data_IF_941460975908
#
_entry.id   IF_941460975908
#
_cell.length_a   1.000
_cell.length_b   1.000
_cell.length_c   1.000
_cell.angle_alpha   90.00
_cell.angle_beta   90.00
_cell.angle_gamma   90.00
#
_symmetry.space_group_name_H-M   'P 1'
#
loop_
_entity.id
_entity.type
_entity.pdbx_description
1 polymer ?
#
# COMPACT_ATOMS: atom_id res chain seq x y z
N UNK A 1 2.09 8.20 5.82
CA UNK A 1 2.04 6.15 5.89
C UNK A 1 0.74 6.11 6.96
N UNK A 2 1.15 5.82 8.36
CA UNK A 2 0.57 5.52 9.56
C UNK A 2 -0.70 6.14 9.88
N UNK A 3 -0.72 7.72 9.53
CA UNK A 3 -1.97 8.93 9.71
C UNK A 3 -2.94 8.48 8.17
N UNK A 4 -2.34 8.25 7.34
CA UNK A 4 -3.45 7.92 6.34
C UNK A 4 -4.21 7.14 6.15
N UNK A 5 -3.51 5.86 6.30
CA UNK A 5 -4.02 4.36 7.02
C UNK A 5 -5.40 4.74 8.25
N UNK A 6 -4.50 5.36 9.51
CA UNK A 6 -5.43 5.41 10.90
C UNK A 6 -5.32 6.45 11.78
N UNK A 7 -4.96 7.59 11.26
CA UNK A 7 -5.29 8.70 11.84
C UNK A 7 -6.70 8.39 13.02
N UNK A 8 -6.81 8.95 14.40
CA UNK A 8 -8.20 9.15 14.87
C UNK A 8 -8.87 10.21 14.15
N UNK A 9 -10.16 9.86 13.76
CA UNK A 9 -11.46 10.94 13.39
C UNK A 9 -11.94 11.82 14.68
N UNK A 10 -12.41 12.54 14.49
CA UNK A 10 -13.41 13.31 15.11
C UNK A 10 -13.17 13.92 16.79
N UNK A 11 -11.95 14.03 16.57
CA UNK A 11 -11.07 14.42 17.38
C UNK A 11 -11.02 16.37 17.47
N UNK A 12 -11.22 16.89 16.67
CA UNK A 12 -10.73 18.53 16.46
C UNK A 12 -9.41 18.80 15.66
N UNK A 13 -8.70 17.56 15.48
CA UNK A 13 -7.34 18.09 15.38
C UNK A 13 -7.06 17.08 14.08
N UNK A 14 -6.40 18.48 12.61
CA UNK A 14 -5.55 17.74 11.51
C UNK A 14 -6.07 17.14 10.48
N UNK A 15 -6.39 15.48 10.70
CA UNK A 15 -6.59 14.84 9.78
C UNK A 15 -7.48 13.70 9.79
N UNK A 16 -8.37 12.82 8.97
CA UNK A 16 -8.78 11.73 9.33
C UNK A 16 -8.27 10.63 8.66
N UNK A 17 -7.81 9.54 9.55
CA UNK A 17 -7.65 8.14 9.04
C UNK A 17 -8.81 7.34 7.87
N UNK A 18 -8.53 6.65 7.40
CA UNK A 18 -9.41 5.66 6.43
C UNK A 18 -10.07 4.96 7.80
N UNK A 19 -9.15 4.14 8.75
CA UNK A 19 -9.76 2.85 9.32
C UNK A 19 -8.99 3.53 10.90
N UNK A 20 -9.90 4.32 11.92
CA UNK A 20 -9.37 5.21 12.92
C UNK A 20 -9.27 3.66 14.26
N UNK A 21 -9.78 2.66 14.17
CA UNK A 21 -9.86 1.70 14.88
C UNK A 21 -8.91 0.32 14.86
N UNK A 22 -8.10 0.96 13.91
CA UNK A 22 -6.97 0.01 13.92
C UNK A 22 -5.38 0.17 15.41
N UNK A 23 -4.89 -1.32 15.43
CA UNK A 23 -3.51 -0.80 15.60
C UNK A 23 -2.97 -0.92 14.71
N UNK A 24 -1.83 -0.22 15.10
CA UNK A 24 -1.04 0.05 14.26
C UNK A 24 0.75 -0.12 14.32
N UNK A 25 1.56 -1.03 13.99
CA UNK A 25 2.75 -1.51 14.74
C UNK A 25 3.72 -1.22 13.91
N UNK A 26 4.55 -0.07 14.23
CA UNK A 26 5.81 0.50 13.33
C UNK A 26 7.03 -0.63 13.26
N UNK A 27 7.33 -0.90 11.95
CA UNK A 27 8.90 -2.26 11.45
C UNK A 27 9.51 -0.88 11.08
N UNK A 28 10.56 -0.26 11.77
CA UNK A 28 11.36 0.93 10.98
C UNK A 28 12.24 -0.34 10.15
N UNK A 29 12.65 0.03 9.25
CA UNK A 29 13.41 -0.89 8.10
C UNK A 29 14.67 0.46 7.44
N UNK A 30 14.72 1.61 8.04
CA UNK A 30 15.65 2.82 7.53
C UNK A 30 16.39 2.86 8.52
N UNK A 31 18.11 2.98 8.57
CA UNK A 31 18.64 3.42 8.92
C UNK A 31 18.51 5.17 9.78
N UNK A 32 19.00 5.19 10.78
CA UNK A 32 18.84 6.43 11.82
C UNK A 32 19.25 7.64 11.12
N UNK A 33 20.23 7.40 10.54
CA UNK A 33 21.37 8.38 10.43
C UNK A 33 21.56 8.78 9.21
N UNK A 34 21.22 7.78 8.13
CA UNK A 34 21.41 8.11 6.50
C UNK A 34 19.70 7.75 5.90
N UNK A 35 18.73 7.36 6.93
CA UNK A 35 17.36 6.91 6.46
C UNK A 35 17.36 5.91 5.05
N UNK A 36 18.60 5.13 4.91
CA UNK A 36 18.25 4.47 4.40
C UNK A 36 17.93 3.03 4.60
N UNK A 37 17.74 2.14 3.63
CA UNK A 37 17.54 0.55 3.71
C UNK A 37 18.32 -0.16 3.22
N UNK A 38 18.96 -1.21 3.73
CA UNK A 38 19.91 -2.38 3.01
C UNK A 38 19.10 -3.24 2.75
N UNK A 39 19.50 -4.12 2.33
CA UNK A 39 19.07 -5.31 1.63
C UNK A 39 18.48 -6.60 3.50
N UNK A 40 19.46 -6.40 3.80
CA UNK A 40 19.23 -7.13 5.00
C UNK A 40 18.52 -6.58 6.03
N UNK A 41 18.57 -5.12 6.15
CA UNK A 41 17.39 -4.69 6.87
C UNK A 41 15.97 -4.73 6.50
N UNK A 42 15.64 -4.83 5.66
CA UNK A 42 14.68 -5.02 4.42
C UNK A 42 13.93 -7.14 4.68
N UNK A 43 15.33 -7.64 4.84
CA UNK A 43 14.83 -8.97 5.60
C UNK A 43 14.60 -9.32 6.69
N UNK A 44 15.05 -8.70 7.38
CA UNK A 44 14.87 -8.73 9.44
C UNK A 44 13.11 -7.76 9.06
N UNK A 45 13.20 -7.41 8.89
CA UNK A 45 11.49 -6.01 9.13
C UNK A 45 10.61 -7.23 8.32
N UNK A 46 10.77 -7.77 7.45
CA UNK A 46 9.79 -8.84 6.82
C UNK A 46 9.63 -10.29 7.96
N UNK A 47 10.73 -10.38 8.02
CA UNK A 47 11.17 -11.93 9.53
C UNK A 47 10.25 -11.24 11.09
N UNK A 48 10.35 -9.92 10.96
CA UNK A 48 9.91 -9.51 12.18
C UNK A 48 8.05 -9.88 11.98
N UNK A 49 7.65 -8.87 10.99
CA UNK A 49 6.14 -8.68 10.21
C UNK A 49 6.09 -10.02 10.53
N UNK A 50 5.93 -11.22 9.53
CA UNK A 50 5.62 -12.55 10.05
C UNK A 50 6.19 -13.87 11.46
N UNK A 51 6.56 -12.92 12.23
CA UNK A 51 6.92 -13.47 13.37
C UNK A 51 5.26 -12.86 14.96
N UNK A 52 4.54 -11.77 14.21
CA UNK A 52 3.14 -11.61 14.85
C UNK A 52 2.36 -11.84 14.50
N UNK A 53 1.57 -12.95 15.04
CA UNK A 53 0.59 -13.89 14.90
C UNK A 53 -1.03 -12.77 15.15
N UNK A 54 -0.97 -11.53 15.69
CA UNK A 54 -2.08 -10.91 15.51
C UNK A 54 -2.01 -9.55 13.87
N UNK A 55 -0.85 -9.85 13.33
CA UNK A 55 -0.93 -9.24 12.00
C UNK A 55 -2.62 -9.56 11.36
N UNK A 56 -2.84 -8.84 10.43
CA UNK A 56 -4.00 -8.75 9.42
C UNK A 56 -3.37 -8.75 7.99
N UNK A 57 -2.68 -7.48 8.03
CA UNK A 57 -2.06 -6.42 6.97
C UNK A 57 -1.03 -6.33 6.95
N UNK A 58 0.28 -6.50 5.99
CA UNK A 58 1.22 -6.08 5.79
C UNK A 58 0.87 -4.54 4.85
N UNK A 59 1.86 -4.09 5.59
CA UNK A 59 1.84 -2.17 4.14
C UNK A 59 3.09 -1.75 4.05
N UNK A 60 3.44 -2.34 2.51
CA UNK A 60 5.40 -2.36 2.58
C UNK A 60 5.39 -1.37 1.43
N UNK A 61 5.25 -0.26 1.32
CA UNK A 61 5.88 1.02 0.79
C UNK A 61 7.50 1.08 0.54
N UNK A 62 8.52 0.18 0.30
CA UNK A 62 9.81 0.27 0.17
C UNK A 62 10.31 -0.50 -1.35
N UNK A 63 11.18 -0.42 -2.02
CA UNK A 63 11.79 -1.49 -3.26
C UNK A 63 13.37 -1.71 -2.97
N UNK A 64 12.59 -3.14 -3.29
CA UNK A 64 14.47 -3.39 -4.09
C UNK A 64 14.59 -4.04 -5.48
N UNK A 65 16.41 -3.81 -5.89
CA UNK A 65 16.18 -4.00 -7.46
C UNK A 65 15.77 -5.60 -7.51
N UNK A 66 15.70 -5.39 -8.55
CA UNK A 66 15.06 -7.70 -9.09
C UNK A 66 16.69 -8.25 -9.29
N UNK A 67 16.72 -8.86 -8.33
CA UNK A 67 17.79 -9.91 -8.40
C UNK A 67 17.28 -11.42 -8.05
N UNK A 68 17.72 -12.11 -8.44
CA UNK A 68 17.24 -13.57 -8.17
C UNK A 68 17.09 -13.95 -6.73
N UNK A 69 18.08 -14.13 -6.23
CA UNK A 69 17.86 -13.93 -4.54
C UNK A 69 17.01 -12.93 -4.16
N UNK A 70 16.69 -12.18 -4.49
CA UNK A 70 15.48 -10.91 -3.95
C UNK A 70 14.41 -11.54 -4.22
N UNK A 71 14.17 -11.64 -5.43
CA UNK A 71 12.77 -12.16 -6.25
C UNK A 71 13.06 -14.08 -5.03
N UNK A 72 13.51 -14.69 -5.04
CA UNK A 72 13.35 -15.81 -4.07
C UNK A 72 13.30 -15.71 -3.11
N UNK A 73 13.03 -14.69 -2.07
CA UNK A 73 13.16 -14.04 -0.94
C UNK A 73 11.69 -13.63 -0.42
N UNK A 74 11.55 -12.56 -1.21
CA UNK A 74 10.16 -11.92 -1.10
C UNK A 74 9.13 -12.93 -1.64
N UNK A 75 9.03 -13.88 -3.01
CA UNK A 75 7.99 -14.84 -3.07
C UNK A 75 8.18 -15.86 -2.19
N UNK A 76 8.96 -16.22 -1.40
CA UNK A 76 8.76 -17.16 -0.09
C UNK A 76 7.92 -16.68 0.96
N UNK A 77 8.06 -15.37 1.84
CA UNK A 77 8.14 -14.59 2.34
C UNK A 77 6.22 -13.74 2.05
N UNK A 78 6.04 -13.73 0.86
CA UNK A 78 5.26 -13.13 0.67
C UNK A 78 3.68 -14.04 0.77
N UNK A 79 4.22 -15.48 -0.06
CA UNK A 79 3.70 -16.99 0.09
C UNK A 79 3.19 -17.14 1.64
N UNK A 80 4.27 -16.96 2.31
CA UNK A 80 4.19 -17.07 4.24
C UNK A 80 2.97 -16.31 4.63
N UNK A 81 3.03 -14.64 4.03
CA UNK A 81 2.40 -13.75 4.95
C UNK A 81 0.58 -14.38 4.09
N UNK A 82 0.58 -14.36 3.18
CA UNK A 82 -0.51 -15.01 2.30
C UNK A 82 -1.39 -16.37 3.10
N UNK A 83 0.07 -17.71 3.46
CA UNK A 83 -0.42 -18.39 4.43
C UNK A 83 -1.04 -18.29 5.63
N UNK A 84 -0.67 -17.28 6.40
CA UNK A 84 -0.64 -16.99 7.43
C UNK A 84 -2.20 -16.02 7.21
N UNK A 85 -2.93 -15.87 6.27
CA UNK A 85 -3.98 -14.82 6.41
C UNK A 85 -4.17 -13.72 6.26
N UNK A 86 -2.69 -13.05 6.15
CA UNK A 86 -2.32 -11.86 6.11
C UNK A 86 -2.24 -11.39 4.80
N UNK A 87 -3.24 -9.64 4.75
CA UNK A 87 -3.19 -9.43 3.14
C UNK A 87 -2.22 -8.43 3.07
N UNK A 88 -1.32 -8.69 1.98
CA UNK A 88 -0.13 -7.26 1.70
C UNK A 88 -0.75 -6.10 0.72
N UNK A 89 0.25 -5.81 0.51
CA UNK A 89 -0.04 -4.21 -0.09
C UNK A 89 1.39 -3.66 0.11
N UNK A 90 1.89 -3.45 -1.38
CA UNK A 90 2.94 -2.99 -1.84
C UNK A 90 2.82 -1.82 -2.92
N UNK A 91 3.76 -0.51 -2.58
CA UNK A 91 3.45 0.10 -3.60
C UNK A 91 4.21 0.30 -4.71
N UNK A 92 3.54 0.40 -5.79
CA UNK A 92 4.90 0.41 -7.00
C UNK A 92 5.72 1.41 -7.19
N UNK A 93 6.47 1.76 -6.09
CA UNK A 93 7.36 2.98 -6.39
C UNK A 93 7.32 4.49 -7.52
N UNK A 94 8.08 5.45 -7.38
CA UNK A 94 7.37 6.46 -8.21
C UNK A 94 8.85 6.76 -8.59
N UNK A 95 8.99 6.67 -9.83
CA UNK A 95 10.31 6.55 -10.34
C UNK A 95 9.97 7.85 -11.68
N UNK A 96 10.53 8.85 -11.64
CA UNK A 96 9.87 9.92 -12.79
C UNK A 96 11.10 9.33 -14.32
N UNK A 97 12.08 8.60 -13.97
CA UNK A 97 12.73 8.38 -15.07
C UNK A 97 12.58 7.45 -16.22
N UNK A 98 11.85 7.46 -17.10
CA UNK A 98 11.48 6.47 -18.40
C UNK A 98 12.01 4.97 -18.49
N UNK A 99 12.29 4.71 -17.40
CA UNK A 99 13.09 3.12 -16.97
C UNK A 99 11.92 2.26 -16.50
N UNK A 100 11.10 1.93 -17.91
CA UNK A 100 9.77 1.21 -17.64
C UNK A 100 10.04 -0.20 -17.53
N UNK A 101 11.37 -0.83 -16.81
CA UNK A 101 11.24 -1.91 -17.23
C UNK A 101 11.21 -2.76 -16.53
N UNK A 102 11.05 -2.40 -15.08
CA UNK A 102 10.70 -3.24 -13.54
C UNK A 102 10.33 -2.77 -12.59
N UNK A 103 8.99 -2.64 -11.89
CA UNK A 103 8.15 -2.54 -11.17
C UNK A 103 9.39 -2.83 -10.02
N UNK A 104 9.67 -2.27 -8.79
CA UNK A 104 10.88 -3.41 -7.52
C UNK A 104 10.41 -4.02 -7.09
N UNK A 105 10.92 -4.59 -6.45
CA UNK A 105 10.20 -6.03 -5.73
C UNK A 105 10.30 -5.34 -4.10
N UNK A 106 8.92 -5.85 -3.61
CA UNK A 106 7.99 -7.32 -3.78
C UNK A 106 6.88 -6.95 -4.57
N UNK A 107 6.59 -5.56 -5.17
CA UNK A 107 5.59 -5.15 -5.89
C UNK A 107 5.84 -5.97 -7.10
N UNK A 108 6.19 -6.14 -7.75
CA UNK A 108 6.20 -7.03 -9.53
C UNK A 108 6.01 -8.32 -9.46
N UNK A 109 5.65 -8.96 -7.42
CA UNK A 109 5.17 -10.28 -7.53
C UNK A 109 3.55 -10.21 -7.51
N UNK A 110 2.74 -9.26 -6.90
CA UNK A 110 1.81 -8.67 -6.64
C UNK A 110 0.87 -9.54 -7.55
N UNK A 111 0.99 -9.33 -8.60
CA UNK A 111 0.44 -10.52 -9.92
C UNK A 111 0.28 -11.92 -10.12
N UNK A 112 1.21 -12.05 -9.23
CA UNK A 112 1.66 -13.75 -8.82
C UNK A 112 0.99 -14.86 -7.86
N UNK A 113 0.79 -13.80 -6.96
CA UNK A 113 0.68 -14.33 -5.43
C UNK A 113 -0.82 -13.65 -5.25
N UNK A 114 -2.08 -14.52 -4.81
CA UNK A 114 -3.09 -14.07 -4.65
C UNK A 114 -3.10 -13.70 -2.66
N UNK A 115 -3.49 -12.41 -2.83
CA UNK A 115 -3.53 -11.88 -1.94
C UNK A 115 -2.39 -10.89 -1.53
N UNK A 116 -1.81 -10.37 -2.27
CA UNK A 116 -0.32 -9.60 -2.65
C UNK A 116 -0.92 -8.31 -3.87
N UNK A 117 -1.30 -7.40 -3.17
CA UNK A 117 -1.33 -5.78 -4.41
C UNK A 117 -0.49 -5.12 -4.31
N UNK A 118 -0.14 -4.97 -5.64
CA UNK A 118 1.01 -3.54 -6.28
C UNK A 118 -0.03 -2.66 -6.43
N UNK A 119 -0.19 -1.34 -5.49
CA UNK A 119 -0.64 0.07 -5.67
C UNK A 119 0.06 0.98 -6.22
N UNK A 120 -0.45 1.45 -7.23
CA UNK A 120 -0.13 2.53 -8.12
C UNK A 120 -0.41 4.29 -7.50
N UNK A 121 0.38 5.08 -7.78
CA UNK A 121 -0.77 6.33 -7.38
C UNK A 121 -0.73 6.77 -8.47
N UNK A 122 -2.56 7.81 -8.26
CA UNK A 122 -2.76 8.34 -9.82
C UNK A 122 -2.87 9.77 -8.90
N UNK A 123 -3.48 10.88 -10.39
CA UNK A 123 -3.70 11.90 -10.04
C UNK A 123 -5.09 12.66 -9.18
N UNK A 124 -5.21 13.20 -8.26
CA UNK A 124 -6.49 13.27 -7.13
C UNK A 124 -7.70 13.85 -8.06
N UNK A 125 -6.99 14.99 -8.94
CA UNK A 125 -8.19 15.79 -9.52
C UNK A 125 -8.15 14.84 -11.18
N UNK A 126 -7.52 13.97 -11.60
CA UNK A 126 -7.26 13.38 -13.05
C UNK A 126 -6.56 11.67 -12.37
N UNK A 127 -7.91 11.09 -11.93
CA UNK A 127 -7.69 9.77 -11.41
C UNK A 127 -7.24 8.73 -12.43
N UNK A 128 -7.51 9.10 -13.48
CA UNK A 128 -7.21 7.92 -14.67
C UNK A 128 -5.45 7.93 -14.86
N UNK A 129 -4.87 8.73 -14.70
CA UNK A 129 -3.55 9.59 -14.92
C UNK A 129 -2.37 9.15 -13.78
N UNK A 130 -1.60 8.32 -14.08
CA UNK A 130 -0.59 7.21 -12.73
C UNK A 130 0.44 8.87 -12.58
N UNK A 131 0.82 9.41 -11.50
CA UNK A 131 1.92 10.33 -11.02
C UNK A 131 3.36 9.86 -11.43
N UNK A 132 3.65 8.70 -11.42
CA UNK A 132 4.90 8.46 -12.02
C UNK A 132 5.06 7.50 -12.91
N UNK A 133 5.93 6.30 -13.50
CA UNK A 133 5.03 5.50 -14.62
C UNK A 133 5.56 3.95 -13.99
N UNK A 134 4.35 3.98 -13.52
CA UNK A 134 4.45 2.92 -13.33
C UNK A 134 4.35 1.56 -14.41
N UNK A 135 5.12 0.54 -13.92
CA UNK A 135 5.52 -0.68 -14.70
C UNK A 135 3.55 -1.59 -14.92
N UNK A 136 3.40 -2.00 -15.99
CA UNK A 136 2.23 -2.56 -16.20
C UNK A 136 1.64 -3.25 -15.31
N UNK A 137 2.92 -3.94 -14.44
CA UNK A 137 2.78 -4.90 -13.10
C UNK A 137 2.02 -4.47 -12.41
N UNK A 138 1.55 -2.69 -11.73
CA UNK A 138 0.94 -2.85 -10.76
C UNK A 138 -0.83 -3.02 -11.28
N UNK A 139 -1.09 -3.67 -9.95
CA UNK A 139 -2.18 -3.92 -9.50
C UNK A 139 -3.49 -2.96 -9.46
N UNK A 140 -3.31 -1.89 -9.42
CA UNK A 140 -4.94 -0.87 -9.56
C UNK A 140 -3.84 0.47 -9.19
N UNK A 141 -4.59 1.05 -9.81
CA UNK A 141 -4.52 2.83 -9.24
C UNK A 141 -5.15 3.59 -8.29
N UNK A 142 -4.74 4.59 -7.17
CA UNK A 142 -5.97 4.95 -6.47
C UNK A 142 -5.38 6.28 -6.18
N UNK A 143 -5.95 7.60 -6.26
CA UNK A 143 -5.44 8.87 -5.87
C UNK A 143 -4.52 8.60 -4.76
N UNK A 144 -3.08 9.51 -4.87
CA UNK A 144 -1.93 9.37 -3.95
C UNK A 144 -1.12 11.06 -4.33
N UNK A 145 -1.78 11.56 -4.43
CA UNK A 145 -1.58 13.08 -4.38
C UNK A 145 -2.34 13.60 -3.68
N UNK A 146 -1.54 15.10 -3.43
CA UNK A 146 -1.93 16.51 -2.35
C UNK A 146 -2.58 15.56 -1.39
N UNK A 147 -2.02 14.72 -0.71
CA UNK A 147 -2.91 14.07 0.59
C UNK A 147 -1.89 14.37 1.84
N UNK A 148 -2.87 14.95 2.51
CA UNK A 148 -2.36 15.39 4.20
C UNK A 148 -2.00 14.04 4.87
N UNK A 149 -0.59 14.37 5.30
CA UNK A 149 -0.39 13.33 6.76
C UNK A 149 0.56 14.14 7.98
N UNK A 150 0.05 13.63 8.71
CA UNK A 150 1.24 14.00 9.79
C UNK A 150 2.91 13.98 9.80
N UNK A 151 3.35 14.57 9.85
CA UNK A 151 4.92 15.05 10.01
C UNK A 151 5.01 14.66 11.68
N UNK A 152 5.96 13.44 12.07
CA UNK A 152 7.23 12.90 13.34
C UNK A 152 7.22 14.18 14.05
N UNK A 153 6.42 14.35 15.16
CA UNK A 153 6.83 15.32 15.98
C UNK A 153 8.31 15.92 16.21
N UNK A 154 9.02 17.22 16.09
CA UNK A 154 10.08 17.30 16.34
C UNK A 154 10.14 17.59 17.75
N UNK A 155 10.99 17.02 18.73
CA UNK A 155 11.06 16.89 20.33
C UNK A 155 11.05 18.58 21.35
N UNK A 156 10.46 19.27 20.21
CA UNK A 156 10.67 20.51 20.74
C UNK A 156 9.64 21.15 20.39
N UNK A 157 8.54 20.98 19.37
CA UNK A 157 7.69 21.35 19.34
C UNK A 157 6.34 20.62 20.36
N UNK A 158 5.11 21.27 20.60
CA UNK A 158 4.15 20.32 21.56
C UNK A 158 3.34 20.56 20.23
N UNK A 159 2.60 20.73 19.37
CA UNK A 159 1.44 20.69 18.48
C UNK A 159 1.82 20.31 17.37
N UNK A 160 1.01 19.09 16.68
CA UNK A 160 0.96 18.05 15.53
C UNK A 160 1.14 19.45 14.40
N UNK A 161 2.13 18.81 13.49
CA UNK A 161 2.38 19.24 12.08
C UNK A 161 2.01 18.15 10.87
N UNK A 162 1.26 18.80 9.68
CA UNK A 162 0.80 18.17 9.02
C UNK A 162 1.36 18.89 7.43
N UNK A 163 1.85 17.77 6.54
CA UNK A 163 2.12 18.24 5.15
C UNK A 163 1.70 17.38 4.35
N UNK A 164 1.57 17.85 2.75
CA UNK A 164 1.64 17.06 2.12
C UNK A 164 2.25 15.99 1.17
N UNK A 165 1.59 14.96 0.80
CA UNK A 165 2.65 13.90 0.19
C UNK A 165 1.64 13.59 -0.71
N UNK A 166 3.00 13.07 -2.06
CA UNK A 166 2.29 12.78 -2.89
C UNK A 166 3.07 11.16 -3.21
N UNK A 167 2.51 10.20 -3.78
CA UNK A 167 3.27 9.10 -4.18
C UNK A 167 2.45 7.30 -3.50
N UNK A 168 2.78 6.78 -4.54
CA UNK A 168 2.75 4.98 -3.98
C UNK A 168 2.76 4.69 -3.01
N UNK A 169 3.72 5.26 -2.11
CA UNK A 169 3.48 5.12 -0.60
C UNK A 169 2.12 5.59 0.52
N UNK A 170 1.75 6.56 -0.75
CA UNK A 170 0.77 7.09 0.56
C UNK A 170 -1.12 6.34 -0.48
N UNK A 171 -0.45 6.06 -1.72
CA UNK A 171 -1.54 5.43 -2.18
C UNK A 171 -2.12 4.19 -1.17
N UNK A 172 -0.66 3.03 -1.05
CA UNK A 172 -0.73 1.48 -0.38
C UNK A 172 -1.28 1.91 1.00
N UNK A 173 -0.94 3.09 1.58
CA UNK A 173 -1.31 3.24 3.30
C UNK A 173 -2.98 3.81 3.62
N UNK A 174 -3.32 4.02 2.35
CA UNK A 174 -4.95 4.11 1.72
C UNK A 174 -5.63 2.94 1.79
N UNK A 175 -5.20 2.19 0.53
CA UNK A 175 -5.61 0.97 0.39
C UNK A 175 -5.69 -0.24 1.51
N UNK A 176 -4.67 0.05 2.61
CA UNK A 176 -4.48 -0.99 3.65
C UNK A 176 -5.40 -0.57 4.80
N UNK A 177 -5.67 0.94 4.75
CA UNK A 177 -7.11 1.58 5.49
C UNK A 177 -8.08 0.76 5.37
N UNK A 178 -8.50 0.99 3.80
CA UNK A 178 -9.34 -0.09 3.15
C UNK A 178 -9.88 -1.58 4.16
N UNK A 179 -8.78 -1.76 3.68
CA UNK A 179 -8.51 -3.04 3.60
C UNK A 179 -8.79 -3.43 5.25
N UNK A 180 -8.71 -2.87 6.26
CA UNK A 180 -8.87 -2.98 7.54
C UNK A 180 -10.45 -2.48 7.83
N UNK A 181 -10.62 -1.62 7.05
CA UNK A 181 -12.54 -1.74 7.38
C UNK A 181 -13.37 -3.04 6.56
N UNK A 182 -12.93 -3.07 5.50
CA UNK A 182 -13.54 -4.44 5.10
C UNK A 182 -13.55 -5.90 5.59
N UNK A 183 -12.47 -6.18 6.86
CA UNK A 183 -11.76 -6.98 7.86
C UNK A 183 -13.02 -6.97 8.80
N UNK A 184 -13.20 -5.84 8.92
CA UNK A 184 -14.21 -5.02 10.53
C UNK A 184 -15.59 -6.00 9.91
N UNK A 185 -16.27 -5.99 8.83
CA UNK A 185 -16.96 -7.17 8.63
C UNK A 185 -17.29 -8.20 8.55
N UNK A 186 -15.97 -8.70 7.70
CA UNK A 186 -15.64 -10.21 8.05
C UNK A 186 -14.49 -10.44 8.02
N UNK A 187 -14.15 -11.52 8.30
CA UNK A 187 -12.40 -11.76 8.25
C UNK A 187 -12.23 -12.71 6.88
N UNK A 188 -12.42 -11.94 6.28
CA UNK A 188 -12.27 -12.36 4.27
C UNK A 188 -10.40 -12.99 4.35
N UNK A 189 -10.57 -13.73 3.45
CA UNK A 189 -9.19 -14.14 3.22
C UNK A 189 -8.50 -13.44 2.23
N UNK A 190 -7.25 -13.24 2.19
CA UNK A 190 -6.25 -12.80 1.50
C UNK A 190 -6.47 -12.13 -0.03
N UNK A 191 -6.74 -13.89 -0.82
CA UNK A 191 -7.50 -13.24 -1.96
C UNK A 191 -9.03 -12.92 -2.65
N UNK A 192 -9.58 -13.09 -1.50
CA UNK A 192 -10.96 -12.66 -1.40
C UNK A 192 -10.99 -10.80 -1.14
N UNK A 193 -10.04 -10.47 -0.37
CA UNK A 193 -9.85 -8.95 -0.48
C UNK A 193 -9.30 -8.37 -1.75
N UNK A 194 -8.53 -9.00 -2.06
CA UNK A 194 -7.46 -8.72 -3.74
C UNK A 194 -8.73 -9.02 -4.88
N UNK A 195 -9.59 -9.80 -4.51
CA UNK A 195 -10.75 -9.87 -5.79
C UNK A 195 -11.52 -8.65 -5.52
N UNK A 196 -12.40 -8.54 -4.45
CA UNK A 196 -13.09 -7.10 -3.82
C UNK A 196 -12.34 -6.05 -4.56
N UNK A 197 -11.25 -5.79 -4.20
CA UNK A 197 -10.42 -4.46 -4.41
C UNK A 197 -10.63 -4.28 -5.99
N UNK A 198 -10.10 -5.01 -6.91
CA UNK A 198 -9.53 -5.53 -8.11
C UNK A 198 -11.09 -5.04 -9.20
N UNK A 199 -12.01 -5.88 -8.87
CA UNK A 199 -14.00 -6.18 -9.25
C UNK A 199 -14.34 -4.71 -8.50
N UNK A 200 -13.77 -3.72 -8.01
CA UNK A 200 -13.86 -2.45 -7.44
C UNK A 200 -13.00 -1.31 -8.10
N UNK A 201 -12.25 -1.67 -9.29
CA UNK A 201 -11.89 -0.45 -10.22
C UNK A 201 -12.70 -0.32 -11.69
N UNK A 202 -12.14 1.33 -12.12
CA UNK A 202 -13.42 1.80 -12.92
C UNK A 202 -11.83 2.81 -13.85
N UNK A 203 -12.98 2.60 -14.92
CA UNK A 203 -11.59 3.62 -16.31
C UNK A 203 -10.71 2.33 -16.33
N UNK A 204 -9.84 2.76 -16.91
CA UNK A 204 -8.27 2.19 -17.17
C UNK A 204 -7.29 3.58 -17.05
N UNK A 205 -6.60 3.27 -16.01
CA UNK A 205 -5.22 4.09 -15.68
C UNK A 205 -4.39 3.68 -16.48
N UNK A 206 -3.74 5.09 -17.08
CA UNK A 206 -3.12 5.15 -18.36
C UNK A 206 -1.68 5.45 -17.23
N UNK A 207 -0.48 5.16 -18.38
CA UNK A 207 0.85 5.42 -18.09
C UNK A 207 1.28 6.78 -18.43
N UNK A 208 2.12 7.25 -18.26
CA UNK A 208 3.00 8.53 -18.80
C UNK A 208 3.10 8.04 -20.40
N UNK A 209 3.66 6.89 -20.66
CA UNK A 209 4.08 6.41 -21.77
C UNK A 209 2.45 6.34 -22.82
N UNK A 210 1.04 5.83 -22.12
CA UNK A 210 0.10 5.59 -22.77
C UNK A 210 -0.47 4.38 -22.55
N UNK A 211 0.33 3.42 -21.94
CA UNK A 211 0.09 1.76 -22.09
C UNK A 211 -0.89 2.22 -20.41
N UNK A 212 -2.07 1.15 -20.60
CA UNK A 212 -3.00 0.71 -20.26
C UNK A 212 -2.30 -0.47 -18.57
N UNK A 213 -3.01 0.20 -18.12
CA UNK A 213 -2.52 -0.98 -15.89
C UNK A 213 -3.79 -2.22 -16.43
N UNK A 214 -3.43 -2.69 -16.05
CA UNK A 214 -4.12 -3.97 -15.67
C UNK A 214 -5.53 -4.32 -15.41
N UNK A 215 -5.97 -2.97 -14.48
CA UNK A 215 -7.00 -2.69 -13.84
C UNK A 215 -7.05 -1.17 -13.98
N UNK A 216 -7.66 -0.68 -13.53
CA UNK A 216 -8.22 0.71 -13.07
C UNK A 216 -8.01 1.07 -12.16
N UNK A 217 -8.78 2.64 -11.66
CA UNK A 217 -8.84 3.47 -10.24
C UNK A 217 -9.91 2.61 -9.18
N UNK A 218 -9.23 2.18 -8.49
CA UNK A 218 -9.96 2.21 -7.65
C UNK A 218 -11.22 2.61 -6.50
N UNK A 219 -12.42 2.75 -6.39
CA UNK A 219 -13.33 3.59 -5.84
C UNK A 219 -13.60 2.17 -4.41
N UNK A 220 -12.87 3.13 -3.68
CA UNK A 220 -12.88 2.39 -2.47
C UNK A 220 -14.94 2.14 -1.86
N UNK A 221 -15.83 2.89 -1.94
CA UNK A 221 -16.99 3.09 -1.75
C UNK A 221 -17.71 1.59 -2.80
N UNK A 222 -17.50 1.25 -3.62
CA UNK A 222 -17.74 -0.36 -4.56
C UNK A 222 -16.71 -1.20 -3.50
N UNK A 223 -15.94 -0.76 -3.18
CA UNK A 223 -15.44 -1.96 -2.66
C UNK A 223 -15.61 -2.39 -1.17
N UNK A 224 -16.23 -1.16 -0.56
CA UNK A 224 -16.69 -1.42 1.05
C UNK A 224 -18.59 -1.74 0.70
N UNK A 225 -18.51 -1.62 -0.66
CA UNK A 225 -20.36 -2.28 -0.80
C UNK A 225 -20.65 -3.38 -1.02
N UNK A 226 -19.42 -3.75 -1.63
CA UNK A 226 -19.26 -5.51 -2.21
C UNK A 226 -18.90 -6.18 -0.90
N UNK A 227 -17.80 -6.21 0.10
CA UNK A 227 -17.16 -6.28 1.23
C UNK A 227 -18.71 -6.56 2.49
N UNK A 228 -19.69 -5.44 2.34
CA UNK A 228 -20.30 -5.57 3.19
C UNK A 228 -21.57 -6.32 2.42
N UNK A 229 -21.73 -6.79 1.13
CA UNK A 229 -22.69 -7.74 0.68
C UNK A 229 -22.07 -9.05 0.78
N UNK A 230 -21.11 -9.44 1.06
CA UNK A 230 -20.49 -10.57 0.68
C UNK A 230 -19.96 -11.26 2.28
N UNK A 231 -20.55 -9.77 3.34
CA UNK A 231 -20.21 -10.02 4.80
C UNK A 231 -21.42 -10.57 5.65
N UNK A 232 -22.92 -10.20 4.88
CA UNK A 232 -24.56 -10.80 5.07
C UNK A 232 -24.30 -12.43 4.67
#
# INVERSE_FOLDING_TARGET
MAGVLGANINNGVGIAGIADKVRIRPIRLTDRATGRATGTMKARSWEAALKFEDTDIIVFAYGSPFTQDNSLFYKRTLEEAVRKGIFVVTASFNSDTNDTTAVPLPCSLGHIIPGVLCVAATNAFHPTQVLAEPSQLASLGLPGSESWAPIPRDRDHLAYKFKKYRGSSIAAAAVGGLVALMKSFKNFKPAEIQRILLNSTEGRCKTKSGEEMLYGVLRPHLAIRQAVALAR
#
